data_IF_044001935744
#
_entry.id   IF_044001935744
#
_cell.length_a   1.000
_cell.length_b   1.000
_cell.length_c   1.000
_cell.angle_alpha   90.00
_cell.angle_beta   90.00
_cell.angle_gamma   90.00
#
_symmetry.space_group_name_H-M   'P 1'
#
loop_
_entity.id
_entity.type
_entity.pdbx_description
1 polymer ?
#
# COMPACT_ATOMS: atom_id res chain seq x y z
N UNK A 1 23.62 -9.09 1.95
CA UNK A 1 21.81 -9.87 3.08
C UNK A 1 20.98 -8.74 2.20
N UNK A 2 20.37 -9.14 1.25
CA UNK A 2 18.77 -8.07 0.78
C UNK A 2 17.93 -8.76 1.31
N UNK A 3 17.92 -7.29 2.23
CA UNK A 3 16.41 -7.94 2.96
C UNK A 3 15.40 -7.54 1.95
N UNK A 4 14.92 -8.10 1.67
CA UNK A 4 13.08 -8.43 0.89
C UNK A 4 12.32 -8.14 1.89
N UNK A 5 12.26 -6.99 2.20
CA UNK A 5 11.05 -6.72 3.05
C UNK A 5 9.79 -6.91 2.30
N UNK A 6 8.94 -7.86 3.19
CA UNK A 6 7.53 -8.46 2.28
C UNK A 6 6.71 -7.21 2.70
N UNK A 7 5.70 -7.11 1.86
CA UNK A 7 4.95 -6.26 1.97
C UNK A 7 4.01 -6.26 3.05
N UNK A 8 3.47 -7.50 3.76
CA UNK A 8 2.95 -7.92 4.68
C UNK A 8 3.26 -7.30 6.19
N UNK A 9 4.68 -7.12 5.99
CA UNK A 9 5.54 -6.33 7.12
C UNK A 9 4.97 -4.95 7.10
N UNK A 10 4.95 -4.27 5.80
CA UNK A 10 4.84 -3.01 5.61
C UNK A 10 3.43 -2.32 5.67
N UNK A 11 2.83 -3.09 4.98
CA UNK A 11 1.19 -2.70 5.62
C UNK A 11 0.36 -4.33 5.86
N UNK A 12 -0.36 -3.86 6.89
CA UNK A 12 -2.06 -4.60 7.28
C UNK A 12 -2.70 -4.99 5.76
N UNK A 13 -2.67 -5.32 4.92
CA UNK A 13 -3.93 -5.33 3.69
C UNK A 13 -5.17 -5.49 4.13
N UNK A 14 -5.90 -6.06 5.30
CA UNK A 14 -6.99 -5.74 5.95
C UNK A 14 -7.66 -4.62 6.66
N UNK A 15 -6.43 -4.11 7.80
CA UNK A 15 -6.99 -2.93 8.11
C UNK A 15 -6.71 -1.31 6.98
N UNK A 16 -5.99 -1.68 6.33
CA UNK A 16 -5.74 -0.51 5.09
C UNK A 16 -6.82 -0.30 4.03
N UNK A 17 -7.30 -1.82 3.70
CA UNK A 17 -8.65 -1.71 2.89
C UNK A 17 -9.78 -1.35 4.14
N UNK A 18 -9.95 -1.64 5.15
CA UNK A 18 -10.72 -0.91 5.83
C UNK A 18 -10.55 0.36 5.84
N UNK A 19 -9.29 1.14 5.69
CA UNK A 19 -9.26 2.17 5.97
C UNK A 19 -9.66 3.26 4.79
N UNK A 20 -9.12 2.54 3.62
CA UNK A 20 -9.80 3.10 2.46
C UNK A 20 -11.35 3.36 2.33
N UNK A 21 -11.85 2.04 2.52
CA UNK A 21 -13.21 1.75 2.37
C UNK A 21 -13.86 3.22 2.69
N UNK A 22 -13.55 3.87 3.92
CA UNK A 22 -14.10 4.60 4.80
C UNK A 22 -13.59 5.81 4.37
N UNK A 23 -12.48 6.26 3.92
CA UNK A 23 -11.60 7.41 3.68
C UNK A 23 -11.64 8.18 2.12
N UNK A 24 -11.24 7.33 1.61
CA UNK A 24 -11.08 7.09 -0.21
C UNK A 24 -12.13 6.11 -0.86
N UNK A 25 -13.13 6.07 -0.84
CA UNK A 25 -14.20 5.48 -1.51
C UNK A 25 -14.30 5.58 -3.15
N UNK A 26 -13.61 6.66 -3.29
CA UNK A 26 -13.60 7.04 -4.66
C UNK A 26 -12.15 6.03 -5.54
N UNK A 27 -11.68 5.27 -4.83
CA UNK A 27 -10.67 4.18 -5.20
C UNK A 27 -11.06 2.74 -5.95
N UNK A 28 -12.30 2.94 -5.30
CA UNK A 28 -13.21 1.65 -5.78
C UNK A 28 -13.58 0.48 -4.91
N UNK A 29 -14.15 -0.05 -4.86
CA UNK A 29 -14.41 -1.43 -4.03
C UNK A 29 -13.91 -2.73 -3.85
N UNK A 30 -13.21 -2.78 -5.81
CA UNK A 30 -12.34 -3.94 -5.80
C UNK A 30 -11.34 -4.40 -5.09
N UNK A 31 -10.93 -5.68 -4.87
CA UNK A 31 -10.05 -6.50 -4.23
C UNK A 31 -8.78 -5.53 -4.17
N UNK A 32 -8.01 -5.13 -2.91
CA UNK A 32 -7.18 -4.13 -2.68
C UNK A 32 -5.52 -4.89 -3.64
N UNK A 33 -4.82 -4.55 -4.81
CA UNK A 33 -3.53 -4.74 -5.52
C UNK A 33 -3.03 -3.64 -5.23
N UNK A 34 -2.29 -4.15 -4.08
CA UNK A 34 -0.99 -3.48 -3.49
C UNK A 34 0.35 -4.16 -3.72
N UNK A 35 1.07 -3.01 -4.41
CA UNK A 35 2.71 -3.84 -4.98
C UNK A 35 3.66 -2.67 -4.65
N UNK A 36 4.85 -3.05 -4.12
CA UNK A 36 6.09 -2.40 -3.22
C UNK A 36 6.52 -2.11 -4.89
N UNK A 37 6.58 -0.92 -4.64
CA UNK A 37 7.40 -0.02 -5.68
C UNK A 37 8.82 0.29 -5.46
N UNK A 38 9.33 0.85 -4.82
CA UNK A 38 10.15 1.07 -4.34
C UNK A 38 10.81 0.73 -2.83
N UNK A 39 11.31 -0.37 -1.89
CA UNK A 39 11.46 -0.14 -0.62
C UNK A 39 13.25 -0.05 -0.15
N UNK A 40 13.65 1.11 0.13
CA UNK A 40 14.46 1.66 0.71
C UNK A 40 14.70 1.39 1.89
N UNK A 41 15.85 1.78 3.21
CA UNK A 41 16.32 2.09 4.27
C UNK A 41 15.48 3.50 4.63
N UNK A 42 15.26 4.22 3.71
CA UNK A 42 14.89 5.49 4.10
C UNK A 42 12.78 5.67 3.42
N UNK A 43 13.22 5.02 2.28
CA UNK A 43 11.50 5.95 2.54
C UNK A 43 10.93 4.38 1.58
N UNK A 44 9.47 3.85 2.03
CA UNK A 44 8.78 2.92 1.27
C UNK A 44 7.82 3.49 0.24
N UNK A 45 7.60 3.21 -0.76
CA UNK A 45 6.57 3.57 -1.90
C UNK A 45 5.54 2.14 -2.30
N UNK A 46 4.86 2.24 -2.09
CA UNK A 46 3.57 0.78 -2.51
C UNK A 46 2.39 2.01 -3.27
N UNK A 47 2.27 1.10 -4.68
CA UNK A 47 1.08 1.45 -5.10
C UNK A 47 0.30 0.70 -4.50
N UNK A 48 -1.44 1.06 -4.77
CA UNK A 48 -2.77 0.86 -4.43
C UNK A 48 -3.50 0.95 -5.69
N UNK A 49 -4.22 -0.31 -6.11
CA UNK A 49 -4.98 -0.24 -7.18
C UNK A 49 -6.50 -0.94 -6.46
N UNK A 50 -7.31 -0.32 -6.43
CA UNK A 50 -8.97 -1.42 -6.35
C UNK A 50 -10.01 -1.07 -7.74
N UNK A 51 -9.36 -1.10 -8.81
CA UNK A 51 -9.88 -0.79 -10.17
C UNK A 51 -10.53 0.30 -10.73
N UNK A 52 -10.87 1.59 -9.96
CA UNK A 52 -10.74 2.58 -10.54
C UNK A 52 -9.49 2.99 -10.59
N UNK A 53 -8.78 3.89 -9.45
CA UNK A 53 -7.71 4.59 -9.22
C UNK A 53 -6.48 3.75 -9.24
N UNK A 54 -5.33 4.60 -9.62
CA UNK A 54 -4.05 4.02 -9.13
C UNK A 54 -3.41 5.27 -7.72
N UNK A 55 -2.90 4.39 -6.35
CA UNK A 55 -3.20 5.68 -5.24
C UNK A 55 -1.77 5.42 -4.95
N UNK A 56 -0.32 6.35 -4.71
CA UNK A 56 0.86 5.91 -4.47
C UNK A 56 0.90 6.34 -2.44
N UNK A 57 1.33 5.46 -2.14
CA UNK A 57 1.42 5.26 -0.53
C UNK A 57 2.51 5.99 -0.34
N UNK A 58 3.28 6.56 0.14
CA UNK A 58 4.61 6.70 0.63
C UNK A 58 4.87 6.68 2.25
N UNK A 59 5.50 5.93 2.93
CA UNK A 59 5.88 5.86 4.37
C UNK A 59 7.09 6.38 4.29
N UNK A 60 7.97 7.59 5.16
CA UNK A 60 8.75 7.60 6.14
C UNK A 60 9.39 7.02 6.83
N UNK A 61 10.88 6.26 6.99
CA UNK A 61 11.37 5.50 7.88
C UNK A 61 10.93 6.09 9.59
N UNK A 62 10.45 5.21 10.18
CA UNK A 62 9.99 5.40 12.02
C UNK A 62 11.25 5.44 12.75
#
# INVERSE_FOLDING_TARGET
MTHEHKLEELIDVSKLTAWLDVNIPELGDAPLDAKLIHGGTSNVVISLNRGRHTLVLRRPPA
#
